data_IF_611314860875
#
_entry.id   IF_611314860875
#
_cell.length_a   1.000
_cell.length_b   1.000
_cell.length_c   1.000
_cell.angle_alpha   90.00
_cell.angle_beta   90.00
_cell.angle_gamma   90.00
#
_symmetry.space_group_name_H-M   'P 1'
#
loop_
_entity.id
_entity.type
_entity.pdbx_description
1 polymer ?
2 polymer ?
3 water ?
#
# COMPACT_ATOMS: atom_id res chain seq x y z
N UNK A 1 -27.22 -9.35 6.51
CA UNK A 1 -27.03 -7.90 6.62
C UNK A 1 -26.51 -7.45 8.01
N UNK A 2 -25.27 -7.77 8.34
CA UNK A 2 -24.69 -7.37 9.63
C UNK A 2 -23.74 -6.19 9.47
N UNK A 3 -23.80 -5.23 10.40
CA UNK A 3 -22.87 -4.09 10.35
C UNK A 3 -21.79 -4.24 11.39
N UNK A 4 -20.54 -4.11 10.96
CA UNK A 4 -19.43 -4.11 11.90
C UNK A 4 -19.08 -2.70 12.33
N UNK A 5 -18.99 -2.46 13.63
CA UNK A 5 -18.39 -1.22 14.08
C UNK A 5 -17.21 -1.45 15.01
N UNK A 6 -16.16 -0.69 14.75
CA UNK A 6 -14.80 -0.99 15.15
C UNK A 6 -14.10 0.28 15.61
N UNK A 7 -13.60 0.28 16.85
CA UNK A 7 -12.91 1.46 17.41
C UNK A 7 -11.73 1.08 18.30
N UNK A 8 -10.76 1.98 18.43
CA UNK A 8 -10.67 3.31 17.82
C UNK A 8 -10.31 3.25 16.36
N UNK A 9 -10.58 4.31 15.60
CA UNK A 9 -10.13 4.43 14.21
C UNK A 9 -8.62 4.38 14.06
N UNK A 10 -7.91 4.70 15.12
CA UNK A 10 -6.45 4.70 15.06
C UNK A 10 -5.87 4.59 16.45
N UNK A 11 -4.57 4.31 16.53
CA UNK A 11 -3.98 3.87 17.79
C UNK A 11 -2.48 4.08 17.84
N UNK A 12 -2.03 4.84 18.82
CA UNK A 12 -0.60 5.06 19.03
C UNK A 12 -0.16 4.37 20.31
N UNK A 13 0.83 3.49 20.19
CA UNK A 13 1.22 2.67 21.30
C UNK A 13 2.73 2.67 21.47
N UNK A 14 3.16 2.68 22.73
CA UNK A 14 4.56 2.51 23.05
C UNK A 14 4.98 1.05 22.89
N UNK A 15 6.07 0.79 22.16
CA UNK A 15 6.52 -0.59 21.93
C UNK A 15 6.58 -1.38 23.22
N UNK A 16 5.88 -2.52 23.23
CA UNK A 16 5.77 -3.34 24.42
C UNK A 16 4.72 -2.88 25.42
N UNK A 17 3.88 -1.91 25.08
CA UNK A 17 2.68 -1.67 25.89
C UNK A 17 1.53 -2.33 25.14
N UNK A 18 0.52 -2.83 25.88
CA UNK A 18 -0.60 -3.55 25.25
C UNK A 18 -1.42 -2.69 24.30
N UNK A 19 -2.25 -3.34 23.51
CA UNK A 19 -3.15 -2.61 22.64
C UNK A 19 -4.44 -3.40 22.51
N UNK A 20 -5.55 -2.66 22.57
CA UNK A 20 -6.88 -3.23 22.38
C UNK A 20 -7.53 -2.66 21.14
N UNK A 21 -8.29 -3.50 20.44
CA UNK A 21 -9.09 -3.03 19.34
C UNK A 21 -10.44 -3.72 19.48
N UNK A 22 -11.51 -2.95 19.31
CA UNK A 22 -12.82 -3.52 19.59
C UNK A 22 -13.68 -3.63 18.36
N UNK A 23 -14.44 -4.70 18.31
CA UNK A 23 -15.38 -4.92 17.26
C UNK A 23 -16.66 -5.27 17.94
N UNK A 24 -17.69 -4.46 17.65
CA UNK A 24 -19.05 -4.74 18.13
C UNK A 24 -19.93 -4.94 16.90
N UNK A 25 -20.87 -5.87 16.99
CA UNK A 25 -21.70 -6.20 15.83
C UNK A 25 -23.14 -5.75 16.00
N UNK A 26 -23.75 -5.24 14.93
CA UNK A 26 -25.17 -4.89 14.94
C UNK A 26 -26.08 -6.05 15.36
N UNK A 27 -25.60 -7.28 15.21
CA UNK A 27 -26.30 -8.44 15.71
C UNK A 27 -25.37 -9.60 15.98
N UNK A 28 -25.88 -10.60 16.70
CA UNK A 28 -25.08 -11.63 17.32
C UNK A 28 -24.32 -12.47 16.31
N UNK A 29 -23.08 -12.79 16.67
CA UNK A 29 -22.17 -13.54 15.82
C UNK A 29 -21.97 -14.96 16.37
N UNK A 30 -22.71 -15.29 17.43
CA UNK A 30 -22.74 -16.65 17.94
C UNK A 30 -23.48 -17.58 16.93
N UNK A 31 -23.67 -18.85 17.29
CA UNK A 31 -24.23 -19.78 16.34
C UNK A 31 -24.69 -21.11 16.96
N UNK A 32 -25.46 -21.88 16.19
CA UNK A 32 -25.76 -23.26 16.54
C UNK A 32 -24.46 -23.98 16.84
N UNK A 33 -23.46 -23.72 16.01
CA UNK A 33 -22.09 -24.21 16.17
C UNK A 33 -21.58 -24.07 17.59
N UNK A 34 -22.18 -23.16 18.36
CA UNK A 34 -21.60 -22.77 19.63
C UNK A 34 -20.30 -22.04 19.34
N UNK A 35 -20.23 -21.41 18.18
CA UNK A 35 -19.03 -20.70 17.77
C UNK A 35 -19.35 -19.27 17.36
N UNK A 36 -18.37 -18.39 17.55
CA UNK A 36 -18.52 -17.00 17.15
C UNK A 36 -17.83 -16.73 15.82
N UNK A 37 -18.61 -16.38 14.82
CA UNK A 37 -18.08 -16.15 13.49
C UNK A 37 -17.61 -14.71 13.28
N UNK A 38 -16.40 -14.46 13.78
CA UNK A 38 -15.72 -13.21 13.60
C UNK A 38 -14.23 -13.47 13.43
N UNK A 39 -13.62 -12.86 12.42
CA UNK A 39 -12.17 -12.93 12.23
C UNK A 39 -11.51 -11.57 12.35
N UNK A 40 -10.20 -11.58 12.59
CA UNK A 40 -9.37 -10.39 12.58
C UNK A 40 -8.29 -10.52 11.51
N UNK A 41 -8.24 -9.56 10.60
CA UNK A 41 -7.22 -9.50 9.55
C UNK A 41 -6.40 -8.25 9.75
N UNK A 42 -5.09 -8.34 9.53
CA UNK A 42 -4.19 -7.19 9.63
C UNK A 42 -3.50 -6.97 8.29
N UNK A 43 -3.51 -5.73 7.81
CA UNK A 43 -2.90 -5.42 6.52
C UNK A 43 -1.72 -4.46 6.66
N UNK A 44 -0.51 -4.99 6.62
CA UNK A 44 0.67 -4.13 6.69
C UNK A 44 0.72 -3.29 5.41
N UNK A 45 1.48 -2.17 5.44
CA UNK A 45 1.64 -1.31 4.26
C UNK A 45 2.08 -2.06 3.01
N UNK A 46 1.28 -1.94 1.96
CA UNK A 46 1.64 -2.51 0.68
C UNK A 46 1.27 -3.97 0.52
N UNK A 47 0.83 -4.59 1.61
CA UNK A 47 0.49 -6.01 1.59
C UNK A 47 -0.99 -6.23 1.41
N UNK A 48 -1.33 -7.47 1.11
CA UNK A 48 -2.70 -7.96 1.22
C UNK A 48 -3.00 -8.20 2.67
N UNK A 49 -4.28 -8.22 3.04
CA UNK A 49 -4.65 -8.65 4.39
C UNK A 49 -3.98 -9.96 4.80
N UNK A 50 -3.70 -10.14 6.08
CA UNK A 50 -3.30 -11.45 6.53
C UNK A 50 -4.13 -11.89 7.74
N UNK A 51 -4.50 -13.15 7.74
CA UNK A 51 -5.36 -13.71 8.76
C UNK A 51 -4.61 -13.77 10.07
N UNK A 52 -5.28 -13.37 11.14
CA UNK A 52 -4.70 -13.40 12.48
C UNK A 52 -5.45 -14.32 13.38
N UNK A 53 -6.71 -13.96 13.59
CA UNK A 53 -7.59 -14.67 14.49
C UNK A 53 -8.76 -15.10 13.69
N UNK A 54 -9.38 -16.21 14.06
CA UNK A 54 -10.64 -16.59 13.47
C UNK A 54 -11.44 -17.39 14.47
N UNK A 55 -12.73 -17.50 14.21
CA UNK A 55 -13.70 -18.04 15.18
C UNK A 55 -13.50 -17.36 16.53
N UNK A 56 -13.37 -16.03 16.51
CA UNK A 56 -13.27 -15.26 17.74
C UNK A 56 -11.95 -15.35 18.48
N UNK A 57 -11.40 -16.55 18.64
CA UNK A 57 -10.30 -16.71 19.58
C UNK A 57 -9.25 -17.73 19.19
N UNK A 58 -9.31 -18.22 17.97
CA UNK A 58 -8.34 -19.19 17.50
C UNK A 58 -7.27 -18.48 16.73
N UNK A 59 -6.08 -18.39 17.31
CA UNK A 59 -4.95 -17.82 16.60
C UNK A 59 -4.64 -18.70 15.40
N UNK A 60 -4.12 -18.12 14.34
CA UNK A 60 -3.98 -18.87 13.11
C UNK A 60 -2.52 -19.23 12.89
N UNK A 61 -2.28 -20.17 11.97
CA UNK A 61 -0.95 -20.67 11.70
C UNK A 61 0.05 -19.54 11.54
N UNK A 62 1.20 -19.69 12.18
CA UNK A 62 2.29 -18.74 12.06
C UNK A 62 1.94 -17.30 12.40
N UNK A 63 1.19 -17.13 13.48
CA UNK A 63 0.85 -15.83 14.01
C UNK A 63 1.34 -15.73 15.46
N UNK A 64 2.15 -14.72 15.77
CA UNK A 64 2.83 -14.61 17.06
C UNK A 64 1.92 -14.74 18.29
N UNK A 65 2.52 -15.18 19.38
CA UNK A 65 1.83 -15.51 20.62
C UNK A 65 1.11 -14.33 21.27
N UNK A 66 1.59 -13.12 21.00
CA UNK A 66 1.11 -11.94 21.69
C UNK A 66 -0.23 -11.45 21.17
N UNK A 67 -0.62 -11.93 20.00
CA UNK A 67 -1.95 -11.66 19.55
C UNK A 67 -2.89 -12.65 20.19
N UNK A 68 -3.99 -12.13 20.71
CA UNK A 68 -5.09 -12.96 21.20
C UNK A 68 -6.37 -12.38 20.64
N UNK A 69 -7.42 -13.18 20.63
CA UNK A 69 -8.72 -12.71 20.19
C UNK A 69 -9.70 -13.15 21.23
N UNK A 70 -10.58 -12.25 21.64
CA UNK A 70 -11.53 -12.57 22.69
C UNK A 70 -12.87 -11.95 22.43
N UNK A 71 -13.89 -12.43 23.13
CA UNK A 71 -15.18 -11.79 23.04
C UNK A 71 -16.22 -12.83 22.68
N UNK A 72 -17.46 -12.40 22.58
CA UNK A 72 -18.57 -13.29 22.34
C UNK A 72 -19.85 -12.51 22.08
N UNK A 73 -20.85 -13.21 21.56
CA UNK A 73 -22.08 -12.55 21.21
C UNK A 73 -21.87 -11.39 20.24
N UNK A 74 -21.93 -10.18 20.76
CA UNK A 74 -21.96 -9.04 19.87
C UNK A 74 -20.72 -8.20 20.03
N UNK A 75 -19.83 -8.64 20.89
CA UNK A 75 -18.72 -7.80 21.30
C UNK A 75 -17.41 -8.59 21.37
N UNK A 76 -16.44 -8.18 20.56
CA UNK A 76 -15.15 -8.87 20.51
C UNK A 76 -14.02 -7.88 20.59
N UNK A 77 -12.85 -8.42 20.93
CA UNK A 77 -11.66 -7.63 21.12
C UNK A 77 -10.45 -8.38 20.63
N UNK A 78 -9.70 -7.77 19.73
CA UNK A 78 -8.35 -8.23 19.42
C UNK A 78 -7.34 -7.58 20.37
N UNK A 79 -6.56 -8.41 21.06
CA UNK A 79 -5.63 -7.88 22.05
C UNK A 79 -4.18 -8.26 21.76
N UNK A 80 -3.35 -7.25 21.57
CA UNK A 80 -1.92 -7.43 21.47
C UNK A 80 -1.30 -7.29 22.85
N UNK A 81 -0.64 -8.34 23.33
CA UNK A 81 -0.14 -8.37 24.71
C UNK A 81 1.02 -7.42 24.91
N UNK A 82 1.87 -7.31 23.90
CA UNK A 82 2.89 -6.27 23.84
C UNK A 82 3.25 -5.99 22.39
N UNK A 83 3.02 -4.76 21.96
CA UNK A 83 3.20 -4.39 20.56
C UNK A 83 4.68 -4.23 20.17
N UNK A 84 5.03 -4.71 18.97
CA UNK A 84 6.36 -4.53 18.42
C UNK A 84 6.29 -3.79 17.09
N UNK A 85 7.44 -3.33 16.59
CA UNK A 85 7.48 -2.51 15.40
C UNK A 85 6.80 -3.16 14.19
N UNK A 86 7.00 -4.47 14.04
CA UNK A 86 6.40 -5.27 12.98
C UNK A 86 4.86 -5.18 12.93
N UNK A 87 4.24 -4.88 14.07
CA UNK A 87 2.79 -4.94 14.16
C UNK A 87 2.10 -3.75 13.50
N UNK A 88 2.88 -2.83 12.97
CA UNK A 88 2.33 -1.58 12.49
C UNK A 88 1.50 -1.83 11.22
N UNK A 89 0.30 -1.30 11.18
CA UNK A 89 -0.58 -1.45 10.03
C UNK A 89 -2.04 -1.23 10.37
N UNK A 90 -2.91 -1.52 9.40
CA UNK A 90 -4.38 -1.39 9.61
C UNK A 90 -5.00 -2.73 9.99
N UNK A 91 -5.80 -2.77 11.04
CA UNK A 91 -6.43 -4.01 11.48
C UNK A 91 -7.91 -3.94 11.13
N UNK A 92 -8.46 -5.05 10.61
CA UNK A 92 -9.88 -5.16 10.26
C UNK A 92 -10.54 -6.38 10.89
N UNK A 93 -11.72 -6.19 11.47
CA UNK A 93 -12.54 -7.32 11.84
C UNK A 93 -13.46 -7.70 10.68
N UNK A 94 -13.96 -8.93 10.68
CA UNK A 94 -14.88 -9.33 9.64
C UNK A 94 -15.71 -10.48 10.19
N UNK A 95 -17.00 -10.48 9.83
CA UNK A 95 -17.82 -11.64 10.07
C UNK A 95 -18.24 -12.27 8.73
N UNK A 96 -18.12 -13.59 8.61
CA UNK A 96 -18.46 -14.21 7.34
C UNK A 96 -19.92 -14.71 7.30
N UNK A 97 -20.55 -14.82 8.46
CA UNK A 97 -21.87 -15.44 8.62
C UNK A 97 -22.89 -14.92 7.61
N UNK A 98 -22.96 -13.59 7.47
CA UNK A 98 -23.83 -12.95 6.50
C UNK A 98 -23.63 -11.45 6.46
N UNK A 99 -23.00 -10.91 5.41
CA UNK A 99 -22.38 -11.62 4.31
C UNK A 99 -21.01 -10.99 4.08
N UNK A 100 -20.00 -11.53 4.76
CA UNK A 100 -18.64 -11.00 4.73
C UNK A 100 -18.60 -9.49 4.87
N UNK A 101 -18.84 -8.97 6.07
CA UNK A 101 -18.75 -7.52 6.26
C UNK A 101 -17.57 -7.15 7.16
N UNK A 102 -16.84 -6.13 6.76
CA UNK A 102 -15.66 -5.70 7.49
C UNK A 102 -15.91 -4.56 8.50
N UNK A 103 -14.99 -4.45 9.46
CA UNK A 103 -14.91 -3.28 10.30
C UNK A 103 -14.28 -2.21 9.44
N UNK A 104 -14.20 -0.99 9.96
CA UNK A 104 -13.66 0.12 9.18
C UNK A 104 -12.15 0.21 9.36
N UNK A 105 -11.65 -0.54 10.32
CA UNK A 105 -10.21 -0.62 10.47
C UNK A 105 -9.60 0.33 11.48
N UNK A 106 -9.12 -0.24 12.58
CA UNK A 106 -8.13 0.43 13.44
C UNK A 106 -6.74 0.49 12.85
N UNK A 107 -6.31 1.64 12.36
CA UNK A 107 -4.90 1.81 12.03
C UNK A 107 -4.06 1.85 13.31
N UNK A 108 -2.93 1.16 13.31
CA UNK A 108 -2.07 1.08 14.49
C UNK A 108 -0.75 1.78 14.20
N UNK A 109 -0.31 2.65 15.12
CA UNK A 109 0.98 3.32 14.96
C UNK A 109 1.85 3.13 16.19
N UNK A 110 3.16 3.30 16.01
CA UNK A 110 4.12 3.02 17.09
C UNK A 110 4.74 4.26 17.70
N UNK A 111 4.55 4.46 18.99
CA UNK A 111 5.16 5.57 19.69
C UNK A 111 6.65 5.33 19.80
N UNK A 112 7.42 5.89 18.87
CA UNK A 112 8.87 5.75 18.88
C UNK A 112 9.49 6.94 19.62
N UNK A 113 10.76 6.81 20.01
CA UNK A 113 11.52 7.94 20.53
C UNK A 113 11.68 8.94 19.37
N UNK A 114 11.89 10.21 19.68
CA UNK A 114 12.00 11.23 18.63
C UNK A 114 13.22 10.95 17.77
N UNK A 115 13.14 11.24 16.47
CA UNK A 115 14.30 11.07 15.61
C UNK A 115 14.32 12.09 14.49
N UNK A 116 15.28 13.00 14.55
CA UNK A 116 15.47 13.98 13.49
C UNK A 116 15.65 13.28 12.15
N UNK A 117 15.26 13.94 11.06
CA UNK A 117 15.41 13.35 9.74
C UNK A 117 16.78 13.60 9.16
N UNK A 118 17.40 12.57 8.60
CA UNK A 118 18.49 12.81 7.67
C UNK A 118 17.84 13.51 6.48
N UNK A 119 18.42 14.64 6.06
CA UNK A 119 17.82 15.42 5.01
C UNK A 119 18.68 15.47 3.75
N UNK A 120 18.08 15.17 2.61
CA UNK A 120 18.82 15.19 1.36
C UNK A 120 18.12 16.08 0.37
N UNK A 121 18.83 16.45 -0.67
CA UNK A 121 18.27 17.28 -1.74
C UNK A 121 18.77 16.73 -3.06
N UNK A 122 17.94 16.79 -4.08
CA UNK A 122 18.32 16.27 -5.39
C UNK A 122 17.90 17.23 -6.48
N UNK A 123 18.86 17.65 -7.28
CA UNK A 123 18.60 18.57 -8.40
C UNK A 123 18.00 17.83 -9.58
N UNK A 124 17.23 18.56 -10.40
CA UNK A 124 16.68 18.11 -11.67
C UNK A 124 17.64 17.26 -12.48
N UNK A 125 17.07 16.32 -13.22
CA UNK A 125 17.85 15.40 -14.02
C UNK A 125 18.51 16.08 -15.20
N UNK A 126 19.39 15.36 -15.87
CA UNK A 126 19.86 15.82 -17.17
C UNK A 126 18.67 15.80 -18.13
N UNK A 127 18.06 14.62 -18.26
CA UNK A 127 17.03 14.40 -19.25
C UNK A 127 15.71 15.12 -18.97
N UNK A 128 15.35 15.34 -17.70
CA UNK A 128 14.11 16.06 -17.41
C UNK A 128 14.25 17.51 -17.88
N UNK A 129 15.46 18.04 -17.75
CA UNK A 129 15.79 19.35 -18.27
C UNK A 129 15.84 19.32 -19.80
N UNK A 130 16.54 18.31 -20.36
CA UNK A 130 16.61 18.09 -21.81
C UNK A 130 15.24 17.73 -22.41
N UNK A 131 14.18 18.22 -21.76
CA UNK A 131 12.81 17.93 -22.11
C UNK A 131 11.95 19.03 -21.52
N UNK A 132 12.62 19.97 -20.86
CA UNK A 132 12.01 21.27 -20.56
C UNK A 132 11.28 21.50 -19.25
N UNK A 133 11.43 20.59 -18.28
CA UNK A 133 10.83 20.83 -16.97
C UNK A 133 11.88 20.52 -15.93
N UNK A 134 11.64 20.98 -14.70
CA UNK A 134 12.59 20.79 -13.62
C UNK A 134 11.87 20.48 -12.31
N UNK A 135 12.08 19.26 -11.83
CA UNK A 135 11.53 18.87 -10.56
C UNK A 135 12.68 18.80 -9.58
N UNK A 136 12.54 19.49 -8.45
CA UNK A 136 13.57 19.41 -7.41
C UNK A 136 13.02 18.57 -6.29
N UNK A 137 13.81 17.60 -5.83
CA UNK A 137 13.33 16.68 -4.81
C UNK A 137 14.09 16.84 -3.50
N UNK A 138 13.39 16.57 -2.40
CA UNK A 138 13.94 16.77 -1.08
C UNK A 138 13.59 15.57 -0.20
N UNK A 139 14.59 14.79 0.18
CA UNK A 139 14.36 13.59 0.95
C UNK A 139 14.51 13.80 2.45
N UNK A 140 13.53 13.35 3.20
CA UNK A 140 13.63 13.30 4.65
C UNK A 140 13.60 11.84 5.04
N UNK A 141 14.73 11.17 4.90
CA UNK A 141 14.77 9.71 4.76
C UNK A 141 14.25 8.88 5.93
N UNK A 142 14.52 9.31 7.15
CA UNK A 142 14.04 8.58 8.32
C UNK A 142 13.80 9.56 9.41
N UNK A 143 12.56 9.70 9.87
CA UNK A 143 12.29 10.55 11.01
C UNK A 143 11.04 10.17 11.78
N UNK A 144 10.93 10.69 12.99
CA UNK A 144 9.76 10.50 13.83
C UNK A 144 9.65 11.66 14.80
N UNK A 145 8.43 12.21 15.00
CA UNK A 145 7.13 11.80 14.44
C UNK A 145 6.89 12.26 13.01
N UNK A 146 5.65 12.10 12.54
CA UNK A 146 5.33 12.35 11.14
C UNK A 146 5.45 13.83 10.81
N UNK A 147 4.95 14.65 11.72
CA UNK A 147 4.80 16.07 11.50
C UNK A 147 6.12 16.75 11.18
N UNK A 148 6.33 17.05 9.90
CA UNK A 148 7.59 17.65 9.44
C UNK A 148 7.30 18.77 8.45
N UNK A 149 7.96 19.91 8.63
CA UNK A 149 7.69 21.09 7.82
C UNK A 149 8.76 21.26 6.76
N UNK A 150 8.37 21.08 5.51
CA UNK A 150 9.29 21.26 4.41
C UNK A 150 9.05 22.59 3.73
N UNK A 151 9.89 23.57 4.03
CA UNK A 151 9.77 24.88 3.41
C UNK A 151 10.77 25.01 2.27
N UNK A 152 10.25 25.28 1.07
CA UNK A 152 11.07 25.49 -0.09
C UNK A 152 11.40 26.97 -0.26
N UNK A 153 12.69 27.30 -0.32
CA UNK A 153 13.10 28.68 -0.58
C UNK A 153 13.97 28.78 -1.83
N UNK A 154 13.48 29.55 -2.81
CA UNK A 154 14.25 29.85 -4.03
C UNK A 154 14.88 31.22 -3.93
N UNK A 155 16.21 31.26 -4.04
CA UNK A 155 16.99 32.49 -3.83
C UNK A 155 16.68 33.06 -2.45
N UNK A 156 16.63 32.17 -1.45
CA UNK A 156 16.29 32.51 -0.07
C UNK A 156 14.99 33.31 0.09
N UNK A 157 14.19 33.33 -0.99
CA UNK A 157 12.84 33.89 -0.94
C UNK A 157 11.81 32.75 -0.99
N UNK A 158 10.84 32.83 -0.07
CA UNK A 158 9.84 31.79 0.16
C UNK A 158 9.17 31.26 -1.13
N UNK A 159 8.77 29.99 -1.08
CA UNK A 159 7.96 29.40 -2.14
C UNK A 159 6.69 28.80 -1.55
N UNK A 160 5.57 28.90 -2.26
CA UNK A 160 4.29 28.45 -1.70
C UNK A 160 3.22 28.15 -2.76
N UNK A 161 3.07 26.88 -3.09
CA UNK A 161 1.99 26.46 -3.97
C UNK A 161 2.41 25.61 -5.15
N UNK A 162 3.71 25.57 -5.42
CA UNK A 162 4.21 24.89 -6.62
C UNK A 162 4.90 23.55 -6.34
N UNK A 163 4.75 23.02 -5.12
CA UNK A 163 5.44 21.79 -4.75
C UNK A 163 4.61 20.89 -3.84
N UNK A 164 4.64 19.59 -4.13
CA UNK A 164 3.88 18.61 -3.38
C UNK A 164 4.78 17.67 -2.58
N UNK A 165 4.22 17.11 -1.51
CA UNK A 165 4.97 16.26 -0.63
C UNK A 165 4.26 14.92 -0.46
N UNK A 166 5.03 13.85 -0.37
CA UNK A 166 4.50 12.52 -0.15
C UNK A 166 5.15 11.85 1.09
N UNK A 167 4.36 11.13 1.88
CA UNK A 167 4.86 10.54 3.13
C UNK A 167 4.71 9.02 3.25
N UNK A 168 5.84 8.33 3.23
CA UNK A 168 5.97 6.91 3.52
C UNK A 168 5.12 6.46 4.72
N UNK A 169 4.73 5.20 4.72
CA UNK A 169 4.03 4.63 5.87
C UNK A 169 5.01 4.12 6.90
N UNK A 170 4.65 4.24 8.18
CA UNK A 170 5.58 3.96 9.26
C UNK A 170 6.33 2.67 9.08
N UNK A 171 7.64 2.76 9.22
CA UNK A 171 8.56 1.66 8.95
C UNK A 171 8.21 0.45 9.81
N UNK A 172 8.59 -0.73 9.35
CA UNK A 172 8.23 -1.94 10.06
C UNK A 172 9.32 -2.35 11.03
N UNK A 173 10.48 -1.73 10.88
CA UNK A 173 11.64 -2.05 11.72
C UNK A 173 11.95 -0.94 12.70
N UNK A 174 12.20 0.26 12.19
CA UNK A 174 12.58 1.36 13.08
C UNK A 174 11.44 2.30 13.39
N UNK A 175 10.27 2.02 12.84
CA UNK A 175 9.07 2.82 13.10
C UNK A 175 9.27 4.26 12.65
N UNK A 176 10.00 4.43 11.56
CA UNK A 176 10.28 5.73 11.00
C UNK A 176 9.21 6.15 10.00
N UNK A 177 9.20 7.43 9.65
CA UNK A 177 8.50 7.90 8.45
C UNK A 177 9.51 8.46 7.47
N UNK A 178 9.10 8.65 6.22
CA UNK A 178 9.95 9.34 5.27
C UNK A 178 9.10 10.16 4.33
N UNK A 179 9.68 11.22 3.79
CA UNK A 179 8.90 12.20 3.04
C UNK A 179 9.66 12.69 1.84
N UNK A 180 8.98 12.81 0.71
CA UNK A 180 9.61 13.25 -0.52
C UNK A 180 8.88 14.45 -1.10
N UNK A 181 9.44 15.63 -0.84
CA UNK A 181 8.90 16.87 -1.39
C UNK A 181 9.44 17.09 -2.80
N UNK A 182 8.60 17.61 -3.69
CA UNK A 182 9.04 17.86 -5.05
C UNK A 182 8.67 19.26 -5.54
N UNK A 183 9.70 20.10 -5.66
CA UNK A 183 9.54 21.44 -6.22
C UNK A 183 9.50 21.33 -7.74
N UNK A 184 8.38 21.75 -8.33
CA UNK A 184 8.15 21.61 -9.77
C UNK A 184 7.88 22.92 -10.49
N UNK A 185 8.78 23.28 -11.40
CA UNK A 185 8.57 24.47 -12.23
C UNK A 185 9.25 24.35 -13.61
N UNK A 186 8.81 25.21 -14.53
CA UNK A 186 9.31 25.24 -15.92
C UNK A 186 10.75 25.76 -15.95
N UNK A 187 11.40 25.75 -17.11
CA UNK A 187 12.84 26.07 -17.15
C UNK A 187 13.40 27.00 -18.25
N UNK A 188 12.74 28.08 -18.71
CA UNK A 188 11.73 28.89 -18.04
C UNK A 188 12.00 29.09 -16.55
N UNK A 189 10.93 29.25 -15.77
CA UNK A 189 11.01 29.81 -14.41
C UNK A 189 12.16 29.28 -13.57
N UNK A 190 12.59 28.04 -13.82
CA UNK A 190 13.72 27.45 -13.11
C UNK A 190 14.98 28.26 -13.30
N UNK A 191 15.31 28.54 -14.56
CA UNK A 191 16.56 29.22 -14.87
C UNK A 191 16.46 30.74 -14.67
N UNK A 192 15.35 31.18 -14.08
CA UNK A 192 15.19 32.56 -13.64
C UNK A 192 15.98 32.82 -12.37
N UNK A 193 16.23 31.76 -11.60
CA UNK A 193 16.86 31.91 -10.30
C UNK A 193 18.16 31.12 -10.14
N UNK A 194 18.74 31.21 -8.95
CA UNK A 194 20.04 30.60 -8.67
C UNK A 194 19.97 29.73 -7.42
N UNK A 195 19.68 30.34 -6.27
CA UNK A 195 19.69 29.61 -5.00
C UNK A 195 18.42 28.77 -4.80
N UNK A 196 18.62 27.48 -4.54
CA UNK A 196 17.50 26.56 -4.34
C UNK A 196 17.65 25.75 -3.05
N UNK A 197 16.74 26.00 -2.12
CA UNK A 197 16.92 25.50 -0.77
C UNK A 197 15.73 24.74 -0.21
N UNK A 198 16.04 23.63 0.46
CA UNK A 198 15.05 22.95 1.27
C UNK A 198 15.31 23.27 2.73
N UNK A 199 14.28 23.72 3.43
CA UNK A 199 14.40 24.04 4.85
C UNK A 199 13.41 23.23 5.66
N UNK A 200 13.92 22.51 6.66
CA UNK A 200 13.12 21.52 7.34
C UNK A 200 12.98 21.75 8.84
N UNK A 201 11.75 21.87 9.32
CA UNK A 201 11.51 21.98 10.75
C UNK A 201 10.94 20.67 11.28
N UNK A 202 11.27 20.33 12.52
CA UNK A 202 10.82 19.08 13.12
C UNK A 202 10.96 19.14 14.63
N UNK A 203 10.14 18.37 15.32
CA UNK A 203 10.19 18.25 16.78
C UNK A 203 11.60 17.96 17.28
N UNK A 204 12.32 17.11 16.56
CA UNK A 204 13.63 16.68 16.97
C UNK A 204 14.81 17.46 16.39
N UNK A 205 14.65 18.77 16.28
CA UNK A 205 15.78 19.59 15.84
C UNK A 205 15.91 20.87 16.68
N UNK A 206 17.12 21.41 16.70
CA UNK A 206 17.44 22.62 17.45
C UNK A 206 17.13 23.83 16.58
N UNK A 207 17.59 23.76 15.34
CA UNK A 207 17.23 24.74 14.33
C UNK A 207 16.82 24.03 13.06
N UNK A 208 15.77 24.54 12.39
CA UNK A 208 15.42 24.09 11.05
C UNK A 208 16.67 24.03 10.16
N UNK A 209 17.03 22.84 9.70
CA UNK A 209 18.23 22.68 8.88
C UNK A 209 17.95 23.04 7.43
N UNK A 210 19.00 23.32 6.67
CA UNK A 210 18.85 23.75 5.31
C UNK A 210 19.92 23.16 4.43
N UNK A 211 19.64 22.02 3.83
CA UNK A 211 20.48 21.56 2.75
C UNK A 211 20.00 22.24 1.50
N UNK A 212 20.92 22.49 0.57
CA UNK A 212 20.59 23.27 -0.60
C UNK A 212 21.62 23.14 -1.73
N UNK A 213 21.39 23.92 -2.77
CA UNK A 213 22.16 23.87 -4.00
C UNK A 213 21.75 25.04 -4.86
N UNK A 214 22.73 25.65 -5.54
CA UNK A 214 22.45 26.75 -6.44
C UNK A 214 22.63 26.33 -7.88
N UNK A 215 22.03 27.07 -8.80
CA UNK A 215 22.08 26.75 -10.22
C UNK A 215 23.50 26.52 -10.73
N UNK B 1 4.91 -23.56 -0.85
CA UNK B 1 4.22 -22.46 -0.19
C UNK B 1 2.81 -22.32 -0.73
N UNK B 2 1.83 -22.53 0.14
CA UNK B 2 0.45 -22.28 -0.26
C UNK B 2 0.32 -20.78 -0.53
N UNK B 3 -0.17 -20.43 -1.71
CA UNK B 3 -0.01 -19.09 -2.24
C UNK B 3 -0.99 -18.81 -3.39
N UNK B 4 -1.46 -17.56 -3.48
CA UNK B 4 -2.26 -17.11 -4.61
C UNK B 4 -1.51 -16.02 -5.41
N UNK B 5 -1.33 -16.24 -6.72
CA UNK B 5 -0.69 -15.26 -7.63
C UNK B 5 -1.70 -14.69 -8.61
N UNK B 6 -1.90 -13.36 -8.59
CA UNK B 6 -2.92 -12.73 -9.41
C UNK B 6 -2.42 -12.17 -10.72
N UNK B 7 -3.28 -12.14 -11.74
CA UNK B 7 -2.85 -11.60 -13.01
C UNK B 7 -3.89 -10.69 -13.64
N UNK B 8 -3.43 -9.75 -14.46
CA UNK B 8 -4.32 -8.97 -15.30
C UNK B 8 -5.20 -7.87 -14.72
N UNK B 9 -4.60 -6.87 -14.11
CA UNK B 9 -5.41 -5.70 -13.79
C UNK B 9 -5.67 -4.87 -15.04
N UNK B 10 -5.60 -3.56 -14.90
CA UNK B 10 -5.64 -2.69 -16.06
C UNK B 10 -6.51 -1.44 -15.96
N UNK B 11 -6.65 -0.76 -17.10
CA UNK B 11 -7.48 0.42 -17.22
C UNK B 11 -8.59 0.13 -18.23
N UNK B 12 -9.82 0.56 -17.94
CA UNK B 12 -10.91 0.44 -18.89
C UNK B 12 -11.88 1.59 -18.77
N UNK B 13 -12.39 2.00 -19.93
CA UNK B 13 -13.51 2.91 -19.99
C UNK B 13 -14.70 2.28 -19.27
N UNK B 14 -15.52 3.12 -18.65
CA UNK B 14 -16.75 2.65 -18.01
C UNK B 14 -17.63 1.90 -19.00
N UNK B 15 -18.45 0.97 -18.52
CA UNK B 15 -19.25 0.14 -19.38
C UNK B 15 -18.44 -1.02 -19.93
N UNK B 16 -17.13 -0.90 -19.85
CA UNK B 16 -16.25 -1.94 -20.33
C UNK B 16 -16.22 -3.15 -19.41
N UNK B 17 -15.60 -4.22 -19.88
CA UNK B 17 -15.41 -5.39 -19.05
C UNK B 17 -13.93 -5.59 -18.75
N UNK B 18 -13.64 -6.51 -17.84
CA UNK B 18 -12.27 -6.82 -17.50
C UNK B 18 -12.25 -8.18 -16.84
N UNK B 19 -11.22 -8.96 -17.08
CA UNK B 19 -11.11 -10.22 -16.38
C UNK B 19 -9.88 -10.30 -15.47
N UNK B 20 -10.10 -10.70 -14.23
CA UNK B 20 -9.00 -10.90 -13.31
C UNK B 20 -8.85 -12.38 -13.06
N UNK B 21 -7.65 -12.81 -12.70
CA UNK B 21 -7.47 -14.19 -12.34
C UNK B 21 -6.49 -14.36 -11.21
N UNK B 22 -6.57 -15.52 -10.58
CA UNK B 22 -5.56 -15.93 -9.63
C UNK B 22 -5.11 -17.35 -9.94
N UNK B 23 -3.82 -17.59 -9.86
CA UNK B 23 -3.28 -18.94 -10.05
C UNK B 23 -2.80 -19.46 -8.71
N UNK B 24 -3.37 -20.59 -8.28
CA UNK B 24 -3.09 -21.17 -6.98
C UNK B 24 -1.85 -22.06 -6.98
N UNK B 25 -1.20 -22.09 -5.82
CA UNK B 25 0.02 -22.86 -5.60
C UNK B 25 -0.13 -23.70 -4.34
N UNK B 26 0.16 -24.98 -4.46
CA UNK B 26 0.15 -25.92 -3.33
C UNK B 26 -1.22 -26.20 -2.75
N UNK B 27 -2.28 -25.87 -3.48
CA UNK B 27 -3.62 -26.32 -3.08
C UNK B 27 -4.57 -26.26 -4.25
N UNK B 28 -5.61 -27.08 -4.24
CA UNK B 28 -6.54 -27.05 -5.36
C UNK B 28 -7.66 -26.06 -5.11
N UNK B 29 -7.80 -25.16 -6.04
CA UNK B 29 -8.81 -24.14 -5.99
C UNK B 29 -10.21 -24.80 -5.97
N UNK B 30 -10.29 -26.05 -6.41
CA UNK B 30 -11.57 -26.75 -6.46
C UNK B 30 -12.04 -27.17 -5.08
N UNK B 31 -11.15 -27.09 -4.11
CA UNK B 31 -11.38 -27.71 -2.82
C UNK B 31 -11.78 -26.72 -1.79
N UNK B 32 -11.97 -25.47 -2.22
CA UNK B 32 -12.24 -24.36 -1.32
C UNK B 32 -13.28 -23.38 -1.83
N UNK B 33 -14.00 -22.76 -0.91
CA UNK B 33 -14.72 -21.54 -1.26
C UNK B 33 -13.67 -20.55 -1.66
N UNK B 34 -13.80 -20.00 -2.86
CA UNK B 34 -12.88 -18.96 -3.29
C UNK B 34 -13.61 -17.62 -3.37
N UNK B 35 -12.88 -16.54 -3.16
CA UNK B 35 -13.49 -15.31 -2.73
C UNK B 35 -12.73 -14.08 -3.23
N UNK B 36 -13.45 -13.00 -3.45
CA UNK B 36 -12.81 -11.79 -3.94
C UNK B 36 -13.16 -10.63 -3.03
N UNK B 37 -12.13 -9.90 -2.60
CA UNK B 37 -12.27 -8.73 -1.75
C UNK B 37 -11.57 -7.55 -2.41
N UNK B 38 -12.23 -6.41 -2.50
CA UNK B 38 -11.56 -5.26 -3.12
C UNK B 38 -11.31 -4.14 -2.13
N UNK B 39 -10.35 -3.31 -2.46
CA UNK B 39 -10.02 -2.17 -1.63
C UNK B 39 -9.89 -0.90 -2.48
N UNK B 40 -10.80 0.05 -2.28
CA UNK B 40 -10.76 1.33 -2.98
C UNK B 40 -9.59 2.19 -2.48
N UNK B 41 -9.04 3.07 -3.33
CA UNK B 41 -7.89 3.90 -2.94
C UNK B 41 -8.18 4.79 -1.73
N UNK B 42 -7.60 4.47 -0.58
CA UNK B 42 -7.84 5.24 0.61
C UNK B 42 -8.91 4.63 1.49
N UNK B 43 -9.67 3.68 0.96
CA UNK B 43 -10.73 3.05 1.75
C UNK B 43 -10.32 1.69 2.33
N UNK B 44 -11.26 1.08 3.04
CA UNK B 44 -11.03 -0.21 3.66
C UNK B 44 -11.44 -1.37 2.76
N UNK B 45 -11.70 -2.51 3.36
CA UNK B 45 -11.96 -3.71 2.60
C UNK B 45 -13.45 -3.83 2.24
N UNK B 46 -13.73 -4.49 1.11
CA UNK B 46 -15.10 -4.76 0.67
C UNK B 46 -15.19 -6.12 -0.01
N UNK B 47 -15.94 -7.04 0.56
CA UNK B 47 -16.14 -8.35 -0.04
C UNK B 47 -16.99 -8.20 -1.28
N UNK B 48 -16.65 -8.92 -2.36
CA UNK B 48 -17.36 -8.76 -3.63
C UNK B 48 -18.07 -10.03 -4.14
N UNK B 49 -17.52 -11.22 -3.90
CA UNK B 49 -18.09 -12.45 -4.47
C UNK B 49 -17.44 -13.71 -3.92
N UNK B 50 -18.24 -14.78 -3.78
CA UNK B 50 -17.70 -16.10 -3.39
C UNK B 50 -18.03 -17.16 -4.41
N UNK B 51 -17.10 -18.09 -4.59
CA UNK B 51 -17.32 -19.27 -5.39
C UNK B 51 -17.45 -20.45 -4.43
N UNK B 52 -18.62 -21.10 -4.39
CA UNK B 52 -18.74 -22.30 -3.57
C UNK B 52 -18.15 -23.52 -4.28
N UNK B 53 -17.88 -24.60 -3.53
CA UNK B 53 -17.27 -25.77 -4.14
C UNK B 53 -18.17 -26.28 -5.25
N UNK B 54 -19.48 -26.11 -5.10
CA UNK B 54 -20.45 -26.69 -6.03
C UNK B 54 -20.67 -25.82 -7.26
N UNK B 55 -19.88 -24.76 -7.39
CA UNK B 55 -19.95 -23.90 -8.57
C UNK B 55 -20.89 -22.71 -8.47
N UNK B 56 -21.77 -22.68 -7.47
CA UNK B 56 -22.71 -21.57 -7.37
C UNK B 56 -22.05 -20.41 -6.65
N UNK B 57 -22.42 -19.20 -7.03
CA UNK B 57 -21.81 -18.02 -6.44
C UNK B 57 -22.72 -17.28 -5.48
N UNK B 58 -22.13 -16.33 -4.76
CA UNK B 58 -22.89 -15.36 -3.99
C UNK B 58 -22.19 -14.02 -4.13
N UNK B 59 -22.98 -12.99 -4.47
CA UNK B 59 -22.46 -11.66 -4.78
C UNK B 59 -22.98 -10.54 -3.88
N UNK B 60 -22.11 -9.55 -3.67
CA UNK B 60 -22.39 -8.38 -2.86
C UNK B 60 -23.27 -7.43 -3.64
N UNK B 61 -24.13 -6.66 -2.93
CA UNK B 61 -25.11 -5.74 -3.51
C UNK B 61 -24.55 -4.84 -4.58
N UNK B 62 -23.39 -4.28 -4.32
CA UNK B 62 -22.78 -3.33 -5.22
C UNK B 62 -22.33 -3.97 -6.52
N UNK B 63 -22.62 -5.26 -6.68
CA UNK B 63 -21.88 -5.93 -7.71
C UNK B 63 -22.64 -7.06 -8.37
N UNK B 64 -23.62 -7.61 -7.65
CA UNK B 64 -24.56 -8.56 -8.23
C UNK B 64 -25.05 -8.10 -9.60
N UNK B 65 -25.06 -9.00 -10.57
CA UNK B 65 -25.49 -8.68 -11.91
C UNK B 65 -24.35 -8.43 -12.89
N UNK B 66 -23.27 -7.83 -12.41
CA UNK B 66 -22.20 -7.40 -13.28
C UNK B 66 -20.94 -8.27 -13.19
N UNK B 67 -20.84 -9.03 -12.12
CA UNK B 67 -19.63 -9.81 -11.86
C UNK B 67 -19.93 -11.29 -11.84
N UNK B 68 -18.96 -12.09 -12.28
CA UNK B 68 -19.02 -13.54 -12.17
C UNK B 68 -17.70 -14.13 -11.69
N UNK B 69 -17.77 -14.93 -10.64
CA UNK B 69 -16.64 -15.71 -10.17
C UNK B 69 -16.68 -17.13 -10.74
N UNK B 70 -15.65 -17.51 -11.47
CA UNK B 70 -15.56 -18.87 -11.99
C UNK B 70 -14.17 -19.44 -11.74
N UNK B 71 -14.04 -20.76 -11.80
CA UNK B 71 -12.71 -21.36 -11.63
C UNK B 71 -12.43 -22.27 -12.78
N UNK B 72 -11.15 -22.56 -13.04
CA UNK B 72 -10.79 -23.61 -14.00
C UNK B 72 -9.90 -24.59 -13.29
N UNK B 73 -10.44 -25.75 -12.93
CA UNK B 73 -9.64 -26.77 -12.28
C UNK B 73 -8.41 -27.17 -13.06
N UNK B 74 -8.57 -27.37 -14.36
CA UNK B 74 -7.48 -27.85 -15.17
C UNK B 74 -6.29 -26.88 -15.09
N UNK B 75 -6.56 -25.59 -14.88
CA UNK B 75 -5.47 -24.63 -14.69
C UNK B 75 -5.32 -24.21 -13.23
N UNK B 76 -6.03 -24.90 -12.34
CA UNK B 76 -6.02 -24.56 -10.92
C UNK B 76 -6.00 -23.03 -10.70
N UNK B 77 -6.93 -22.36 -11.36
CA UNK B 77 -6.99 -20.91 -11.34
C UNK B 77 -8.39 -20.41 -11.00
N UNK B 78 -8.45 -19.25 -10.37
CA UNK B 78 -9.69 -18.56 -10.06
C UNK B 78 -9.86 -17.34 -10.97
N UNK B 79 -11.10 -17.05 -11.35
CA UNK B 79 -11.38 -15.96 -12.26
C UNK B 79 -12.46 -15.05 -11.71
N UNK B 80 -12.39 -13.77 -12.03
CA UNK B 80 -13.53 -12.90 -11.78
C UNK B 80 -13.79 -12.06 -13.02
N UNK B 81 -14.99 -12.21 -13.58
CA UNK B 81 -15.41 -11.49 -14.77
C UNK B 81 -16.07 -10.19 -14.41
N UNK B 82 -15.55 -9.06 -14.89
CA UNK B 82 -16.03 -7.77 -14.41
C UNK B 82 -16.68 -6.98 -15.52
N UNK B 83 -18.00 -7.06 -15.60
CA UNK B 83 -18.76 -6.48 -16.70
C UNK B 83 -19.43 -5.17 -16.35
N UNK B 84 -19.62 -4.31 -17.36
CA UNK B 84 -20.32 -3.04 -17.20
C UNK B 84 -19.67 -2.27 -16.07
N UNK B 85 -18.36 -2.16 -16.17
CA UNK B 85 -17.56 -1.50 -15.16
C UNK B 85 -17.84 -0.02 -15.10
N UNK B 86 -17.72 0.52 -13.89
CA UNK B 86 -18.00 1.91 -13.59
C UNK B 86 -16.92 2.41 -12.63
N UNK B 87 -16.82 3.73 -12.46
CA UNK B 87 -15.76 4.32 -11.66
C UNK B 87 -15.70 3.81 -10.24
N UNK B 88 -16.88 3.55 -9.68
CA UNK B 88 -17.05 2.99 -8.34
C UNK B 88 -16.27 1.68 -8.15
N UNK B 89 -15.91 1.06 -9.26
CA UNK B 89 -15.28 -0.24 -9.23
C UNK B 89 -13.78 -0.10 -9.19
N UNK B 90 -13.28 1.11 -9.41
CA UNK B 90 -11.86 1.37 -9.38
C UNK B 90 -11.28 1.00 -8.02
N UNK B 91 -10.48 -0.06 -8.01
CA UNK B 91 -9.92 -0.56 -6.77
C UNK B 91 -8.83 -1.60 -6.99
N UNK B 92 -8.18 -1.93 -5.89
CA UNK B 92 -7.25 -3.03 -5.86
C UNK B 92 -8.05 -4.28 -5.49
N UNK B 93 -7.93 -5.34 -6.29
CA UNK B 93 -8.73 -6.53 -6.07
C UNK B 93 -7.90 -7.69 -5.56
N UNK B 94 -8.37 -8.30 -4.48
CA UNK B 94 -7.69 -9.40 -3.83
C UNK B 94 -8.48 -10.68 -3.97
N UNK B 95 -7.85 -11.69 -4.57
CA UNK B 95 -8.38 -13.05 -4.54
C UNK B 95 -7.91 -13.68 -3.24
N UNK B 96 -8.72 -14.55 -2.66
CA UNK B 96 -8.36 -15.13 -1.39
C UNK B 96 -9.01 -16.48 -1.21
N UNK B 97 -8.31 -17.39 -0.56
CA UNK B 97 -8.89 -18.70 -0.28
C UNK B 97 -9.71 -18.63 0.99
N UNK B 98 -10.97 -19.02 0.91
CA UNK B 98 -11.77 -19.15 2.11
C UNK B 98 -11.71 -20.57 2.59
N UNK B 99 -10.89 -20.77 3.61
CA UNK B 99 -10.57 -22.09 4.09
C UNK B 99 -11.78 -22.72 4.80
N UNK B 100 -12.90 -22.79 4.09
CA UNK B 100 -14.18 -23.12 4.73
C UNK B 100 -15.09 -24.05 3.91
N UNK B 101 -16.10 -24.56 4.59
CA UNK B 101 -17.04 -25.55 4.05
C UNK B 101 -18.24 -25.66 4.99
N UNK B 102 -19.36 -25.03 4.62
CA UNK B 102 -20.59 -25.06 5.43
C UNK B 102 -21.44 -26.28 5.07
N UNK B 103 -20.92 -27.12 4.19
CA UNK B 103 -21.49 -28.44 3.94
C UNK B 103 -21.10 -29.35 5.09
N UNK B 104 -19.82 -29.35 5.42
CA UNK B 104 -19.37 -29.91 6.69
C UNK B 104 -19.57 -28.84 7.77
N UNK B 105 -18.58 -28.65 8.62
CA UNK B 105 -18.75 -27.70 9.70
C UNK B 105 -17.71 -26.60 9.70
N UNK B 106 -16.43 -26.99 9.70
CA UNK B 106 -15.41 -26.08 10.19
C UNK B 106 -15.01 -24.95 9.24
N UNK B 107 -14.74 -23.80 9.85
CA UNK B 107 -14.32 -22.58 9.20
C UNK B 107 -12.91 -22.28 9.71
N UNK B 108 -12.00 -21.93 8.80
CA UNK B 108 -10.62 -21.72 9.17
C UNK B 108 -10.09 -20.37 8.72
N UNK B 109 -10.98 -19.44 8.41
CA UNK B 109 -10.57 -18.10 8.02
C UNK B 109 -10.14 -17.98 6.59
N UNK B 110 -9.95 -16.76 6.12
CA UNK B 110 -9.45 -16.53 4.78
C UNK B 110 -7.95 -16.40 4.82
N UNK B 111 -7.26 -17.52 4.65
CA UNK B 111 -5.85 -17.61 5.04
C UNK B 111 -4.83 -17.41 3.95
N UNK B 112 -5.27 -17.31 2.70
CA UNK B 112 -4.34 -17.07 1.58
C UNK B 112 -4.89 -16.02 0.65
N UNK B 113 -4.07 -15.03 0.31
CA UNK B 113 -4.53 -13.89 -0.45
C UNK B 113 -3.64 -13.63 -1.61
N UNK B 114 -4.20 -13.15 -2.70
CA UNK B 114 -3.39 -12.73 -3.82
C UNK B 114 -2.81 -11.37 -3.49
N UNK B 115 -1.76 -10.97 -4.21
CA UNK B 115 -1.06 -9.75 -3.89
C UNK B 115 -1.90 -8.52 -4.19
N UNK B 116 -3.06 -8.71 -4.77
CA UNK B 116 -3.86 -7.54 -5.09
C UNK B 116 -3.63 -7.12 -6.51
N UNK B 117 -4.73 -6.96 -7.23
CA UNK B 117 -4.66 -6.62 -8.63
C UNK B 117 -5.49 -5.36 -8.84
N UNK B 118 -4.87 -4.39 -9.50
CA UNK B 118 -5.42 -3.04 -9.57
C UNK B 118 -6.25 -2.84 -10.82
N UNK B 119 -7.40 -2.19 -10.64
CA UNK B 119 -8.28 -1.91 -11.75
C UNK B 119 -8.65 -0.44 -11.78
N UNK B 120 -8.39 0.18 -12.91
CA UNK B 120 -8.69 1.60 -13.07
C UNK B 120 -9.82 1.78 -14.06
N UNK B 121 -11.00 2.13 -13.58
CA UNK B 121 -12.10 2.45 -14.47
C UNK B 121 -12.06 3.93 -14.84
N UNK B 122 -11.56 4.23 -16.03
CA UNK B 122 -11.50 5.61 -16.46
C UNK B 122 -11.53 5.79 -17.98
N UNK B 123 -11.89 7.00 -18.37
CA UNK B 123 -12.08 7.36 -19.77
C UNK B 123 -10.80 7.91 -20.37
N UNK B 124 -9.89 8.34 -19.51
CA UNK B 124 -8.59 8.83 -19.95
C UNK B 124 -7.85 7.70 -20.62
N UNK B 125 -6.93 8.05 -21.50
CA UNK B 125 -6.09 7.07 -22.16
C UNK B 125 -4.85 6.85 -21.31
N UNK B 126 -4.31 5.64 -21.38
CA UNK B 126 -3.17 5.28 -20.55
C UNK B 126 -1.98 6.21 -20.87
N UNK B 127 -1.46 6.87 -19.84
CA UNK B 127 -0.23 7.64 -19.99
C UNK B 127 0.91 6.94 -19.27
N UNK B 128 1.96 6.58 -20.00
CA UNK B 128 3.13 5.93 -19.43
C UNK B 128 4.15 6.91 -18.85
N UNK B 129 4.97 6.43 -17.90
CA UNK B 129 5.87 7.31 -17.14
C UNK B 129 7.17 7.67 -17.85
N UNK B 130 7.94 8.54 -17.21
CA UNK B 130 9.31 8.79 -17.61
C UNK B 130 10.17 8.59 -16.37
N UNK B 131 11.30 7.90 -16.54
CA UNK B 131 12.13 7.59 -15.38
C UNK B 131 13.41 8.42 -15.35
N UNK B 132 13.50 9.30 -14.36
CA UNK B 132 14.65 10.18 -14.20
C UNK B 132 15.50 9.73 -13.01
N UNK B 133 16.84 9.69 -13.20
CA UNK B 133 17.78 9.37 -12.12
C UNK B 133 17.78 10.41 -11.03
N UNK B 134 18.21 10.06 -9.82
CA UNK B 134 18.32 11.06 -8.74
C UNK B 134 19.63 10.90 -7.97
N UNK B 135 20.72 11.33 -8.61
CA UNK B 135 22.08 11.03 -8.14
C UNK B 135 22.54 11.95 -7.01
N UNK B 136 23.43 11.43 -6.15
CA UNK B 136 23.94 12.21 -5.00
C UNK B 136 24.85 13.35 -5.43
N UNK B 142 27.47 11.90 2.10
CA UNK B 142 26.79 12.92 2.89
C UNK B 142 26.49 12.40 4.31
N UNK B 143 27.52 12.36 5.14
CA UNK B 143 27.42 11.83 6.50
C UNK B 143 28.44 10.72 6.71
N UNK B 144 28.00 9.49 6.53
CA UNK B 144 28.87 8.34 6.47
C UNK B 144 28.22 7.47 5.44
N UNK B 145 27.06 7.94 5.02
CA UNK B 145 26.19 7.27 4.08
C UNK B 145 25.61 8.33 3.14
N UNK B 146 25.11 7.91 1.98
CA UNK B 146 24.61 8.87 1.00
C UNK B 146 23.46 8.31 0.18
N UNK B 147 22.51 9.17 -0.17
CA UNK B 147 21.27 8.68 -0.78
C UNK B 147 21.17 8.94 -2.28
N UNK B 148 20.40 8.09 -2.96
CA UNK B 148 20.13 8.22 -4.39
C UNK B 148 18.78 7.59 -4.72
N UNK B 149 18.21 7.96 -5.87
CA UNK B 149 16.91 7.45 -6.20
C UNK B 149 16.49 7.44 -7.66
N UNK B 150 15.18 7.60 -7.86
CA UNK B 150 14.57 7.48 -9.16
C UNK B 150 13.28 8.27 -9.21
N UNK B 151 13.19 9.23 -10.11
CA UNK B 151 11.95 9.97 -10.26
C UNK B 151 11.15 9.43 -11.44
N UNK B 152 9.89 9.10 -11.20
CA UNK B 152 9.03 8.59 -12.26
C UNK B 152 7.81 9.47 -12.32
N UNK B 153 7.58 10.04 -13.49
CA UNK B 153 6.78 11.25 -13.61
C UNK B 153 5.76 11.20 -14.75
N UNK B 154 4.61 11.79 -14.50
CA UNK B 154 3.57 11.99 -15.50
C UNK B 154 3.11 10.68 -16.09
N UNK B 155 2.26 9.98 -15.34
CA UNK B 155 1.69 8.73 -15.81
C UNK B 155 0.26 8.59 -15.34
N UNK B 156 -0.54 7.95 -16.17
CA UNK B 156 -1.89 7.58 -15.81
C UNK B 156 -2.27 6.26 -16.46
N UNK B 157 -2.86 5.34 -15.69
CA UNK B 157 -3.26 5.52 -14.30
C UNK B 157 -2.30 4.89 -13.32
N UNK B 158 -2.57 5.03 -12.03
CA UNK B 158 -1.89 4.24 -11.00
C UNK B 158 -2.10 2.76 -11.31
N UNK B 159 -1.18 1.90 -10.89
CA UNK B 159 0.07 2.18 -10.18
C UNK B 159 1.30 1.95 -11.03
N UNK B 160 2.43 1.88 -10.35
CA UNK B 160 3.70 1.63 -10.98
C UNK B 160 4.47 0.63 -10.13
N UNK B 161 5.25 -0.21 -10.78
CA UNK B 161 6.14 -1.15 -10.10
C UNK B 161 7.58 -0.66 -10.15
N UNK B 162 8.23 -0.62 -9.00
CA UNK B 162 9.62 -0.17 -8.94
C UNK B 162 10.46 -1.03 -8.01
N UNK B 163 11.63 -1.44 -8.46
CA UNK B 163 12.54 -2.17 -7.58
C UNK B 163 13.96 -1.69 -7.82
N UNK B 164 14.88 -2.15 -6.97
CA UNK B 164 16.28 -1.79 -7.11
C UNK B 164 17.12 -3.00 -7.49
N UNK B 165 17.60 -2.97 -8.72
CA UNK B 165 18.37 -4.05 -9.30
C UNK B 165 17.59 -5.35 -9.25
N UNK B 166 16.36 -5.31 -9.74
CA UNK B 166 15.56 -6.51 -9.96
C UNK B 166 15.40 -7.35 -8.69
N UNK B 167 15.13 -6.69 -7.57
CA UNK B 167 14.88 -7.39 -6.33
C UNK B 167 16.06 -7.31 -5.39
N UNK B 168 17.25 -7.24 -5.97
CA UNK B 168 18.49 -7.25 -5.21
C UNK B 168 18.45 -6.29 -4.02
N UNK B 169 18.38 -4.99 -4.30
CA UNK B 169 18.43 -4.03 -3.21
C UNK B 169 17.07 -3.85 -2.57
N UNK B 170 16.95 -4.41 -1.37
CA UNK B 170 15.72 -4.41 -0.61
C UNK B 170 15.80 -3.41 0.52
N UNK B 171 16.94 -3.40 1.20
CA UNK B 171 17.06 -2.74 2.50
C UNK B 171 17.49 -1.28 2.41
N UNK B 172 16.85 -0.44 3.23
CA UNK B 172 16.93 1.01 3.19
C UNK B 172 16.40 1.57 1.86
N UNK B 173 15.26 1.06 1.43
CA UNK B 173 14.57 1.61 0.27
C UNK B 173 13.26 2.29 0.69
N UNK B 174 12.94 3.39 0.01
CA UNK B 174 11.68 4.08 0.21
C UNK B 174 11.08 4.43 -1.14
N UNK B 175 10.05 3.68 -1.55
CA UNK B 175 9.25 4.06 -2.71
C UNK B 175 8.04 4.81 -2.20
N UNK B 176 7.84 6.02 -2.69
CA UNK B 176 6.86 6.90 -2.08
C UNK B 176 5.53 6.80 -2.74
N UNK B 177 4.47 7.07 -1.97
CA UNK B 177 3.15 7.28 -2.54
C UNK B 177 3.25 8.25 -3.69
N UNK B 178 2.54 7.97 -4.76
CA UNK B 178 2.56 8.87 -5.89
C UNK B 178 1.71 10.07 -5.52
N UNK B 179 1.97 11.21 -6.15
CA UNK B 179 1.13 12.39 -5.96
C UNK B 179 0.37 12.68 -7.26
N UNK B 180 -0.84 13.22 -7.14
CA UNK B 180 -1.66 13.56 -8.29
C UNK B 180 -1.46 15.00 -8.72
N UNK B 181 -0.77 15.18 -9.83
CA UNK B 181 -0.46 16.51 -10.31
C UNK B 181 -1.70 17.16 -10.90
N UNK B 182 -1.67 18.49 -10.94
CA UNK B 182 -2.77 19.26 -11.52
C UNK B 182 -2.99 18.85 -12.96
N UNK B 183 -1.89 18.56 -13.65
CA UNK B 183 -1.91 18.12 -15.04
C UNK B 183 -2.82 16.94 -15.30
N UNK B 184 -3.12 16.17 -14.25
CA UNK B 184 -3.94 14.99 -14.36
C UNK B 184 -3.16 13.71 -14.11
N UNK B 185 -1.85 13.77 -14.39
CA UNK B 185 -0.98 12.60 -14.32
C UNK B 185 -0.34 12.44 -12.94
N UNK B 186 0.07 11.21 -12.62
CA UNK B 186 0.68 10.93 -11.33
C UNK B 186 2.19 11.00 -11.42
N UNK B 187 2.83 11.31 -10.30
CA UNK B 187 4.29 11.28 -10.23
C UNK B 187 4.74 10.69 -8.90
N UNK B 188 5.80 9.90 -8.94
CA UNK B 188 6.23 9.13 -7.80
C UNK B 188 7.74 9.09 -7.76
N UNK B 189 8.29 8.92 -6.57
CA UNK B 189 9.72 8.90 -6.43
C UNK B 189 10.17 7.72 -5.59
N UNK B 190 11.20 7.04 -6.05
CA UNK B 190 11.74 5.91 -5.33
C UNK B 190 13.23 6.16 -5.07
N UNK B 191 13.62 6.02 -3.81
CA UNK B 191 14.94 6.44 -3.37
C UNK B 191 15.56 5.41 -2.43
N UNK B 192 16.87 5.25 -2.46
CA UNK B 192 17.48 4.23 -1.60
C UNK B 192 18.71 4.73 -0.81
N UNK B 193 18.65 4.57 0.51
CA UNK B 193 19.73 4.94 1.42
C UNK B 193 20.91 3.97 1.33
N UNK B 194 22.07 4.51 1.03
CA UNK B 194 23.22 3.68 0.70
C UNK B 194 24.51 4.22 1.31
N UNK B 195 25.37 3.32 1.80
CA UNK B 195 26.65 3.73 2.38
C UNK B 195 27.50 4.52 1.40
N UNK B 196 27.91 5.73 1.78
CA UNK B 196 28.78 6.55 0.96
C UNK B 196 30.10 5.83 0.80
N UNK B 197 30.44 5.02 1.80
CA UNK B 197 31.61 4.14 1.75
C UNK B 197 31.64 3.33 0.44
N UNK B 198 30.64 2.49 0.22
CA UNK B 198 30.49 1.77 -1.05
C UNK B 198 29.99 2.71 -2.14
N UNK B 199 30.78 3.75 -2.43
CA UNK B 199 30.40 4.81 -3.35
C UNK B 199 30.12 4.28 -4.75
N UNK B 200 29.81 5.17 -5.68
CA UNK B 200 29.46 4.83 -7.06
C UNK B 200 30.20 3.71 -7.77
N UNK B 201 31.16 3.08 -7.08
CA UNK B 201 31.79 1.87 -7.58
C UNK B 201 30.81 0.68 -7.65
N UNK B 202 29.55 0.92 -7.29
CA UNK B 202 28.51 -0.08 -7.47
C UNK B 202 27.56 0.33 -8.61
N UNK B 203 26.81 -0.64 -9.11
CA UNK B 203 25.85 -0.40 -10.19
C UNK B 203 24.42 -0.39 -9.64
N UNK B 204 23.92 0.80 -9.32
CA UNK B 204 22.59 0.95 -8.77
C UNK B 204 21.53 1.20 -9.86
N UNK B 205 20.79 0.15 -10.23
CA UNK B 205 19.70 0.27 -11.22
C UNK B 205 18.31 0.19 -10.62
N UNK B 206 17.49 1.20 -10.89
CA UNK B 206 16.09 1.14 -10.51
C UNK B 206 15.31 0.47 -11.62
N UNK B 207 14.27 -0.28 -11.26
CA UNK B 207 13.50 -1.03 -12.23
C UNK B 207 12.04 -0.61 -12.22
N UNK B 208 11.65 0.21 -13.19
CA UNK B 208 10.30 0.76 -13.21
C UNK B 208 9.39 0.03 -14.17
N UNK B 209 8.21 -0.34 -13.70
CA UNK B 209 7.24 -1.02 -14.52
C UNK B 209 5.83 -0.48 -14.31
N UNK B 210 5.19 -0.06 -15.40
CA UNK B 210 3.85 0.52 -15.37
C UNK B 210 2.95 -0.23 -16.33
N UNK B 211 2.27 -1.24 -15.83
CA UNK B 211 1.59 -2.22 -16.66
C UNK B 211 0.57 -1.67 -17.69
N UNK B 212 -0.32 -0.73 -17.30
CA UNK B 212 -1.32 -0.20 -18.25
C UNK B 212 -0.81 0.23 -19.64
N UNK B 213 0.49 0.45 -19.77
CA UNK B 213 1.15 0.53 -21.08
C UNK B 213 2.33 -0.41 -20.98
N UNK B 214 2.74 -1.08 -22.04
CA UNK B 214 3.80 -2.04 -21.82
C UNK B 214 5.15 -1.30 -21.72
N UNK B 215 5.39 -0.73 -20.54
CA UNK B 215 6.61 0.03 -20.29
C UNK B 215 7.40 -0.47 -19.08
N UNK B 216 8.58 -1.02 -19.35
CA UNK B 216 9.46 -1.58 -18.33
C UNK B 216 10.87 -1.05 -18.51
N UNK B 217 11.35 -0.27 -17.54
CA UNK B 217 12.66 0.37 -17.69
C UNK B 217 13.64 0.10 -16.55
N UNK B 218 14.92 0.03 -16.90
CA UNK B 218 16.00 0.03 -15.91
C UNK B 218 16.80 1.33 -16.05
N UNK B 219 17.59 1.66 -15.02
CA UNK B 219 18.32 2.91 -15.04
C UNK B 219 19.42 2.98 -14.00
N UNK B 220 20.67 3.09 -14.45
CA UNK B 220 21.77 3.48 -13.57
C UNK B 220 21.48 4.89 -13.06
N UNK B 221 22.10 5.28 -11.95
CA UNK B 221 21.85 6.61 -11.41
C UNK B 221 23.13 7.40 -11.11
N UNK B 222 24.04 7.47 -12.08
CA UNK B 222 25.38 8.05 -11.83
C UNK B 222 25.38 9.56 -11.59
N UNK B 223 26.34 10.03 -10.76
CA UNK B 223 26.57 11.47 -10.54
C UNK B 223 27.64 12.03 -11.47
#
# INVERSE_FOLDING_TARGET
DIVMNQSPPSLAVTPGEPASISCRASQSLLYSDGHNYLDWYLQKPGQAPQLLIYLGSTRASGVPDRFSGSGSGTDFTLKISRVEAEDVGVYYCMQPLQSYTFGQGTKLEIKRTVAAPSVFIFPPSDEQLKSGTASVVCLLNNFYPREAKVQWKVDNALQSGNSQESVTEQDSKDSTYSLSSTLTLSKADYEKHKVYACEVTHQGLSSPVTKSFNR
EVQLVGSGGGLIQPGGSLRLSCAASDFSVSEYYMTWVRQAPGKGLEWVAVLYKDGSQFYAPSVKGRFIVSRDNSKNSLYLQMNNLRGEDTAVYFCARENADYGSDYYFGMDVWGQGTAVAVSSASTKGPSVFPLAPSSKSTSGGTAALGCLVKDYFPEPVTVSWNSGALTSSVHTFPAVLQSSGLYSLSSVVTVPSSSLGTQTYICNVNHKPSNTKVDKKAEP
#
